data_IF_117314320984
#
_entry.id   IF_117314320984
#
_cell.length_a   1.000
_cell.length_b   1.000
_cell.length_c   1.000
_cell.angle_alpha   90.00
_cell.angle_beta   90.00
_cell.angle_gamma   90.00
#
_symmetry.space_group_name_H-M   'P 1'
#
loop_
_entity.id
_entity.type
_entity.pdbx_description
1 polymer ?
#
# COMPACT_ATOMS: atom_id res chain seq x y z
N UNK A 1 16.51 9.54 13.37
CA UNK A 1 15.36 10.05 14.42
C UNK A 1 14.53 9.07 14.57
N UNK A 2 13.59 8.55 15.84
CA UNK A 2 12.60 7.69 15.70
C UNK A 2 11.58 8.11 14.45
N UNK A 3 11.18 7.17 14.10
CA UNK A 3 10.21 7.08 12.65
C UNK A 3 8.65 7.34 13.76
N UNK A 4 7.88 8.19 13.41
CA UNK A 4 6.77 8.62 13.80
C UNK A 4 5.56 7.78 13.19
N UNK A 5 5.07 6.68 14.00
CA UNK A 5 4.11 6.18 13.17
C UNK A 5 2.68 6.22 13.60
N UNK A 6 1.54 6.57 12.50
CA UNK A 6 0.38 7.17 12.57
C UNK A 6 -0.87 5.86 12.70
N UNK A 7 -1.98 6.03 12.73
CA UNK A 7 -3.09 5.47 12.83
C UNK A 7 -3.58 4.49 11.63
N UNK A 8 -2.86 5.30 10.25
CA UNK A 8 -3.39 4.65 8.61
C UNK A 8 -2.97 3.84 8.41
N UNK A 9 -1.39 3.74 8.40
CA UNK A 9 -0.52 2.59 7.61
C UNK A 9 -0.11 1.56 8.69
N UNK A 10 -0.97 0.95 8.63
CA UNK A 10 -1.08 -0.12 9.44
C UNK A 10 -1.95 -1.40 9.59
N UNK A 11 -1.45 -2.82 9.73
CA UNK A 11 -2.18 -4.10 9.42
C UNK A 11 -3.70 -4.30 10.14
N UNK A 12 -4.38 -3.60 11.35
CA UNK A 12 -5.51 -3.29 12.26
C UNK A 12 -6.12 -2.94 10.58
N UNK A 13 -5.96 -2.19 9.56
CA UNK A 13 -6.44 -1.94 8.63
C UNK A 13 -7.46 -0.50 8.77
N UNK A 14 -8.06 0.52 7.54
CA UNK A 14 -8.74 1.52 7.77
C UNK A 14 -10.22 0.97 8.53
N UNK A 15 -10.68 1.47 9.27
CA UNK A 15 -12.23 2.06 9.43
C UNK A 15 -13.19 2.47 8.55
N UNK A 16 -13.98 1.69 8.11
CA UNK A 16 -15.39 2.22 7.09
C UNK A 16 -15.60 3.65 7.81
N UNK A 17 -15.60 3.83 8.59
CA UNK A 17 -16.13 5.47 9.31
C UNK A 17 -15.18 5.96 9.34
N UNK A 18 -13.82 5.71 9.18
CA UNK A 18 -12.29 7.20 8.33
C UNK A 18 -12.68 7.31 7.25
N UNK A 19 -13.60 6.67 6.45
CA UNK A 19 -13.20 6.79 5.02
C UNK A 19 -14.39 7.58 4.66
N UNK A 20 -14.23 8.77 3.67
CA UNK A 20 -15.49 9.99 3.26
C UNK A 20 -16.70 9.11 2.88
N UNK A 21 -17.88 9.59 2.83
CA UNK A 21 -18.90 8.74 2.17
C UNK A 21 -18.63 9.33 0.29
N UNK A 22 -19.01 8.23 0.26
CA UNK A 22 -18.96 8.27 -2.02
C UNK A 22 -19.26 9.66 -2.45
N UNK A 23 -20.35 10.31 -1.88
CA UNK A 23 -20.51 11.45 -2.86
C UNK A 23 -19.53 12.75 -2.16
N UNK A 24 -18.76 12.41 -1.35
CA UNK A 24 -17.93 13.91 -0.54
C UNK A 24 -16.97 13.91 -2.00
N UNK A 25 -16.27 15.51 -1.97
CA UNK A 25 -16.06 16.27 -2.39
C UNK A 25 -14.68 15.87 -2.56
N UNK A 26 -13.94 15.90 -3.28
CA UNK A 26 -12.21 15.95 -3.22
C UNK A 26 -11.72 16.70 -2.25
N UNK A 27 -12.09 18.38 -1.73
CA UNK A 27 -11.37 18.86 -0.78
C UNK A 27 -12.43 18.04 0.76
N UNK A 28 -13.29 17.21 0.95
CA UNK A 28 -13.45 16.05 2.07
C UNK A 28 -12.51 14.86 2.04
N UNK A 29 -12.38 14.06 1.15
CA UNK A 29 -11.05 13.26 0.45
C UNK A 29 -9.89 13.69 1.26
N UNK A 30 -9.43 14.83 1.19
CA UNK A 30 -7.69 15.42 0.82
C UNK A 30 -7.70 15.38 2.51
N UNK A 31 -8.36 15.40 3.34
CA UNK A 31 -7.56 14.88 4.51
C UNK A 31 -6.86 13.30 4.96
N UNK A 32 -7.85 12.35 4.24
CA UNK A 32 -7.63 11.04 4.30
C UNK A 32 -6.38 10.75 3.79
N UNK A 33 -6.09 11.66 2.49
CA UNK A 33 -5.22 10.95 1.46
C UNK A 33 -3.88 11.72 1.77
N UNK A 34 -4.27 12.76 2.55
CA UNK A 34 -2.80 13.60 3.19
C UNK A 34 -2.27 12.83 4.20
N UNK A 35 -3.43 12.34 5.23
CA UNK A 35 -2.79 11.84 6.19
C UNK A 35 -2.16 10.20 5.94
N UNK A 36 -2.97 9.23 5.31
CA UNK A 36 -1.76 8.22 4.34
C UNK A 36 -0.46 8.32 4.00
N UNK A 37 -1.01 9.89 2.57
CA UNK A 37 0.59 9.87 2.77
C UNK A 37 1.78 10.09 3.60
N UNK A 38 1.55 11.05 4.58
CA UNK A 38 1.97 11.55 5.69
C UNK A 38 2.92 10.42 6.16
N UNK A 39 2.12 9.35 6.30
CA UNK A 39 2.56 8.24 7.09
C UNK A 39 3.12 7.19 6.34
N UNK A 40 2.64 7.13 5.11
CA UNK A 40 3.34 6.50 4.07
C UNK A 40 4.61 6.64 3.26
N UNK A 41 4.86 7.73 3.00
CA UNK A 41 5.74 8.36 2.39
C UNK A 41 7.65 8.08 3.70
N UNK A 42 7.18 8.88 4.59
CA UNK A 42 8.18 8.25 5.67
C UNK A 42 8.57 6.62 5.96
N UNK A 43 7.29 5.92 6.23
CA UNK A 43 7.53 4.54 5.91
C UNK A 43 8.60 3.85 5.46
N UNK A 44 8.37 4.22 4.07
CA UNK A 44 8.97 3.87 3.34
C UNK A 44 10.61 4.18 2.37
N UNK A 45 10.93 5.86 3.12
CA UNK A 45 12.02 6.39 2.55
C UNK A 45 13.26 6.10 3.34
N UNK A 46 13.29 5.49 4.44
CA UNK A 46 14.21 4.77 4.88
C UNK A 46 14.83 3.85 4.19
N UNK A 47 14.41 3.34 2.98
CA UNK A 47 15.21 2.41 2.49
C UNK A 47 16.08 2.49 2.26
N UNK A 48 17.10 1.14 2.16
CA UNK A 48 18.67 1.56 1.88
C UNK A 48 18.91 1.51 0.51
N UNK A 49 20.29 2.23 -0.09
CA UNK A 49 20.23 1.97 -1.47
C UNK A 49 20.89 0.83 -1.87
N UNK A 50 20.65 0.13 -1.34
CA UNK A 50 21.89 -1.66 -1.26
C UNK A 50 21.38 -3.03 -0.26
N UNK A 51 22.35 -3.82 0.04
CA UNK A 51 21.97 -4.43 1.01
C UNK A 51 22.67 -4.14 2.23
N UNK A 52 23.39 -3.04 2.48
CA UNK A 52 23.71 -2.21 3.78
C UNK A 52 22.58 -2.01 4.53
N UNK A 53 21.95 -2.52 5.58
CA UNK A 53 21.08 -1.91 6.16
C UNK A 53 21.10 -1.38 7.66
N UNK A 54 22.43 -0.83 7.61
CA UNK A 54 23.17 -0.51 8.98
C UNK A 54 22.34 0.92 9.93
N UNK A 55 21.95 2.06 9.08
CA UNK A 55 21.39 2.79 9.39
C UNK A 55 19.65 3.14 9.01
N UNK A 56 18.97 1.80 8.78
CA UNK A 56 18.01 1.57 8.23
C UNK A 56 16.96 0.65 9.23
N UNK A 57 15.56 0.68 9.06
CA UNK A 57 14.66 -0.37 10.48
C UNK A 57 14.22 -1.18 9.48
N UNK A 58 14.65 -1.07 7.47
CA UNK A 58 14.78 -1.95 6.96
C UNK A 58 15.69 -3.15 6.81
N UNK A 59 15.34 -4.39 6.83
CA UNK A 59 16.50 -5.22 7.38
C UNK A 59 16.51 -6.25 5.38
N UNK A 60 17.49 -6.19 4.70
CA UNK A 60 17.89 -6.96 3.60
C UNK A 60 17.43 -8.23 3.68
N UNK A 61 16.61 -9.21 3.04
CA UNK A 61 16.27 -10.32 3.22
C UNK A 61 16.90 -11.35 2.21
N UNK A 62 16.96 -11.21 0.59
CA UNK A 62 17.02 -12.11 -0.35
C UNK A 62 17.16 -10.99 -1.53
N UNK A 63 17.57 -11.14 -2.97
CA UNK A 63 17.59 -11.24 -3.76
C UNK A 63 17.22 -12.28 -5.03
N UNK A 64 16.00 -12.00 -6.01
CA UNK A 64 15.98 -12.77 -6.86
C UNK A 64 16.42 -12.38 -8.45
N UNK A 65 16.71 -13.28 -9.07
CA UNK A 65 17.14 -12.89 -10.49
C UNK A 65 16.03 -13.50 -11.40
N UNK A 66 15.59 -12.80 -12.23
CA UNK A 66 14.86 -13.55 -13.61
C UNK A 66 15.06 -13.45 -14.68
N UNK A 67 15.28 -14.22 -15.49
CA UNK A 67 15.59 -14.36 -16.81
C UNK A 67 15.00 -13.14 -17.48
N UNK A 68 14.28 -12.57 -17.23
CA UNK A 68 13.42 -11.65 -17.54
C UNK A 68 13.63 -10.25 -17.35
N UNK A 69 14.75 -10.03 -16.29
CA UNK A 69 14.85 -8.77 -15.33
C UNK A 69 16.06 -8.38 -15.46
N UNK A 70 16.49 -7.19 -16.17
CA UNK A 70 18.06 -6.54 -16.21
C UNK A 70 18.62 -6.64 -14.73
N UNK A 71 17.65 -6.23 -13.68
CA UNK A 71 18.08 -5.94 -12.49
C UNK A 71 17.20 -7.25 -11.23
N UNK A 72 18.02 -7.40 -9.98
CA UNK A 72 17.43 -8.41 -9.46
C UNK A 72 16.58 -7.75 -8.21
N UNK A 73 15.32 -8.60 -7.85
CA UNK A 73 14.05 -7.58 -7.05
C UNK A 73 14.98 -8.16 -5.87
N UNK A 74 14.61 -7.24 -5.24
CA UNK A 74 15.42 -7.26 -3.44
C UNK A 74 14.24 -7.11 -2.94
N UNK A 75 14.29 -7.90 -1.79
CA UNK A 75 13.37 -8.07 -0.54
C UNK A 75 13.78 -7.57 0.95
N UNK A 76 13.48 -6.64 1.13
CA UNK A 76 13.19 -6.53 2.65
C UNK A 76 12.21 -6.43 3.51
N UNK A 77 13.03 -6.32 5.07
CA UNK A 77 11.58 -6.74 6.05
C UNK A 77 12.33 -5.88 7.06
N UNK A 78 10.77 -5.12 7.92
CA UNK A 78 10.44 -4.31 8.73
C UNK A 78 9.93 -4.83 9.71
N UNK A 79 10.10 -4.99 10.89
CA UNK A 79 9.69 -5.39 12.18
C UNK A 79 9.22 -4.02 13.16
N UNK A 80 7.93 -4.21 13.49
CA UNK A 80 7.47 -3.17 14.19
C UNK A 80 7.07 -3.83 15.73
N UNK A 81 7.36 -3.19 16.95
CA UNK A 81 7.65 -4.13 18.04
C UNK A 81 6.19 -3.74 18.45
N UNK A 82 5.41 -4.81 19.26
CA UNK A 82 3.93 -4.73 19.80
C UNK A 82 3.76 -3.81 21.05
N UNK A 83 5.36 -3.61 21.60
CA UNK A 83 4.97 -1.54 22.45
C UNK A 83 4.89 -0.80 21.76
N UNK A 84 5.32 -0.89 20.47
CA UNK A 84 5.48 0.59 19.56
C UNK A 84 3.92 0.70 18.93
N UNK A 85 3.31 -0.41 18.90
CA UNK A 85 2.24 -0.85 18.20
C UNK A 85 0.90 -0.36 19.04
N UNK A 86 1.35 -0.76 20.37
CA UNK A 86 0.17 -0.75 21.83
C UNK A 86 0.30 1.04 21.87
N UNK A 87 1.61 1.63 21.66
CA UNK A 87 1.74 3.10 21.85
C UNK A 87 1.15 3.62 20.85
N UNK A 88 1.12 3.43 19.33
CA UNK A 88 0.41 4.11 18.48
C UNK A 88 -0.98 3.75 18.71
N UNK A 89 -1.63 2.43 19.10
CA UNK A 89 -2.99 2.33 19.17
C UNK A 89 -3.41 2.96 20.60
N UNK A 90 -2.89 3.34 21.34
CA UNK A 90 -2.83 4.36 22.74
C UNK A 90 -3.35 6.22 22.66
N UNK A 91 -2.10 6.33 21.87
CA UNK A 91 -2.36 7.32 21.27
C UNK A 91 -3.23 7.69 20.09
N UNK A 92 -3.86 6.49 19.52
CA UNK A 92 -4.83 7.90 18.36
C UNK A 92 -6.16 6.20 18.48
N UNK A 93 -6.13 5.81 20.38
CA UNK A 93 -7.53 5.13 20.32
C UNK A 93 -9.25 5.77 19.90
N UNK A 94 -9.07 6.99 19.86
CA UNK A 94 -10.20 7.66 19.03
C UNK A 94 -10.60 7.76 18.06
N UNK A 95 -9.30 6.98 17.06
CA UNK A 95 -9.56 7.38 15.73
C UNK A 95 -9.94 5.85 15.33
N UNK A 96 -9.38 4.98 16.07
CA UNK A 96 -9.00 3.76 15.73
C UNK A 96 -10.27 2.81 16.53
N UNK A 97 -11.89 2.98 16.01
CA UNK A 97 -12.34 1.99 16.55
C UNK A 97 -12.25 0.53 16.54
N UNK A 98 -11.74 -0.23 15.50
CA UNK A 98 -11.87 -1.26 15.07
C UNK A 98 -10.67 -1.93 15.78
N UNK A 99 -9.64 -1.15 16.42
CA UNK A 99 -9.07 -2.14 17.45
C UNK A 99 -9.54 -2.05 18.43
N UNK A 100 -10.21 -3.41 18.87
CA UNK A 100 -9.98 -3.77 19.97
C UNK A 100 -9.69 -4.94 20.91
N UNK A 101 -8.33 -5.09 20.54
CA UNK A 101 -7.75 -5.91 20.96
C UNK A 101 -6.11 -5.20 21.73
N UNK A 102 -5.62 -6.06 22.12
CA UNK A 102 -4.33 -5.67 22.25
C UNK A 102 -3.18 -5.58 20.62
N UNK A 103 -2.65 -4.25 20.25
CA UNK A 103 -2.02 -3.94 19.30
C UNK A 103 -0.88 -5.42 19.09
N UNK A 104 -0.76 -5.84 18.24
CA UNK A 104 0.34 -7.10 18.21
C UNK A 104 1.59 -6.23 17.19
N UNK A 105 2.50 -6.97 17.09
CA UNK A 105 3.81 -6.83 16.39
C UNK A 105 3.24 -6.98 15.13
N UNK A 106 4.30 -5.71 13.95
CA UNK A 106 4.31 -6.19 12.88
C UNK A 106 5.02 -6.47 12.03
N UNK A 107 4.82 -7.26 11.03
CA UNK A 107 6.18 -7.60 9.84
C UNK A 107 6.02 -7.44 9.14
N UNK A 108 6.61 -6.38 7.63
CA UNK A 108 6.24 -5.65 6.62
C UNK A 108 7.24 -6.17 5.83
N UNK A 109 7.34 -6.16 4.65
CA UNK A 109 7.79 -6.86 3.66
C UNK A 109 8.09 -5.60 2.69
N UNK A 110 8.90 -5.65 2.06
CA UNK A 110 8.79 -4.44 0.98
C UNK A 110 10.09 -5.77 -0.56
N UNK A 111 9.44 -4.75 -1.62
CA UNK A 111 9.79 -5.44 -2.99
C UNK A 111 10.67 -4.32 -3.75
N UNK A 112 11.46 -4.64 -4.30
CA UNK A 112 12.22 -3.07 -4.54
C UNK A 112 12.76 -3.91 -6.17
N UNK A 113 11.96 -3.25 -7.50
CA UNK A 113 12.34 -3.91 -8.77
C UNK A 113 12.56 -2.46 -9.83
N UNK A 114 13.62 -2.53 -10.50
CA UNK A 114 13.92 -1.69 -11.59
C UNK A 114 13.34 -2.61 -12.96
N UNK A 115 12.59 -1.90 -13.54
CA UNK A 115 12.05 -1.92 -14.96
C UNK A 115 12.71 -0.70 -15.75
N UNK A 116 12.88 -1.53 -17.17
CA UNK A 116 13.24 -0.71 -18.21
C UNK A 116 11.66 0.06 -18.78
N UNK A 117 11.37 1.23 -19.11
CA UNK A 117 10.42 1.81 -19.76
C UNK A 117 10.41 1.65 -21.37
N UNK A 118 10.24 0.58 -21.37
CA UNK A 118 9.88 -0.03 -23.30
C UNK A 118 8.80 -0.81 -23.29
N UNK A 119 7.76 -0.44 -24.45
CA UNK A 119 6.62 -1.74 -24.90
C UNK A 119 7.26 -2.56 -25.43
N UNK A 120 7.82 -3.87 -24.76
CA UNK A 120 8.86 -5.19 -25.36
C UNK A 120 7.95 -6.29 -24.41
N UNK A 121 8.18 -7.49 -24.93
CA UNK A 121 8.19 -8.56 -24.05
C UNK A 121 9.43 -8.68 -22.71
N UNK A 122 8.70 -8.86 -21.52
CA UNK A 122 9.52 -8.88 -20.34
C UNK A 122 9.01 -7.60 -19.84
N UNK A 123 9.59 -5.84 -20.75
CA UNK A 123 8.86 -4.99 -20.05
C UNK A 123 7.77 -4.43 -19.95
N UNK A 124 7.55 -2.62 -19.21
CA UNK A 124 6.04 -2.48 -19.69
C UNK A 124 6.71 -1.20 -19.70
N UNK A 125 6.07 -0.36 -20.66
CA UNK A 125 6.24 1.55 -20.79
C UNK A 125 5.35 1.62 -19.63
N UNK A 126 6.14 3.37 -19.37
CA UNK A 126 5.09 3.91 -18.16
C UNK A 126 4.01 4.11 -18.35
N UNK A 127 2.98 4.45 -19.60
CA UNK A 127 1.96 4.20 -20.11
C UNK A 127 1.00 2.86 -19.64
N UNK A 128 1.69 1.82 -20.41
CA UNK A 128 1.68 0.28 -19.57
C UNK A 128 1.46 -0.04 -18.07
N UNK A 129 2.53 0.84 -17.56
CA UNK A 129 2.44 0.69 -16.12
C UNK A 129 1.42 1.73 -15.55
N UNK A 130 1.11 2.57 -15.47
CA UNK A 130 0.02 3.81 -15.23
C UNK A 130 -1.32 2.57 -15.42
N UNK A 131 -1.43 2.56 -16.65
CA UNK A 131 -2.81 1.36 -16.84
C UNK A 131 -2.99 0.67 -16.64
N UNK A 132 -2.50 -0.13 -16.20
CA UNK A 132 -2.41 -1.22 -15.64
C UNK A 132 -2.35 -1.45 -13.89
N UNK A 133 -1.49 -0.40 -13.39
CA UNK A 133 -1.50 -0.03 -11.93
C UNK A 133 -2.18 0.31 -11.63
N UNK A 134 -2.81 1.73 -12.24
CA UNK A 134 -3.66 2.66 -11.58
C UNK A 134 -4.89 3.45 -12.05
N UNK A 135 -4.88 2.49 -13.32
CA UNK A 135 -6.34 2.86 -14.05
C UNK A 135 -7.22 1.70 -14.20
N UNK A 136 -6.80 0.38 -14.23
CA UNK A 136 -7.30 -0.98 -14.56
C UNK A 136 -6.62 -1.60 -13.88
N UNK A 137 -6.55 -1.45 -12.18
CA UNK A 137 -5.50 -2.53 -11.27
C UNK A 137 -6.08 -3.36 -10.60
N UNK A 138 -7.75 -3.35 -10.82
CA UNK A 138 -8.01 -4.88 -10.56
C UNK A 138 -8.78 -5.55 -11.57
N UNK A 139 -8.78 -5.18 -12.56
CA UNK A 139 -8.96 -5.97 -14.24
C UNK A 139 -7.35 -6.40 -14.07
N UNK A 140 -6.48 -5.78 -14.75
CA UNK A 140 -4.78 -6.25 -14.20
C UNK A 140 -5.02 -7.00 -13.68
N UNK A 141 -5.29 -6.86 -12.35
CA UNK A 141 -4.86 -8.33 -10.99
C UNK A 141 -5.46 -9.29 -11.32
N UNK A 142 -6.68 -9.36 -11.96
CA UNK A 142 -7.58 -10.49 -12.26
C UNK A 142 -6.63 -11.35 -13.66
N UNK A 143 -6.04 -10.53 -14.04
CA UNK A 143 -5.50 -10.69 -15.67
C UNK A 143 -4.48 -11.37 -15.43
N UNK A 144 -3.49 -11.40 -13.97
CA UNK A 144 -2.17 -11.55 -14.01
C UNK A 144 -2.16 -12.33 -12.53
N UNK A 145 -3.12 -12.57 -11.90
CA UNK A 145 -3.10 -13.36 -10.97
C UNK A 145 -4.39 -14.41 -11.13
N UNK A 146 -3.84 -15.63 -11.28
CA UNK A 146 -5.05 -16.89 -11.18
C UNK A 146 -5.50 -16.96 -10.33
N UNK A 147 -4.99 -16.77 -9.01
CA UNK A 147 -6.30 -17.03 -7.96
C UNK A 147 -7.61 -16.04 -7.33
N UNK A 148 -7.27 -14.90 -7.93
CA UNK A 148 -8.13 -13.53 -8.06
C UNK A 148 -9.20 -14.40 -9.10
N UNK A 149 -10.30 -14.61 -8.57
CA UNK A 149 -11.71 -15.47 -8.97
C UNK A 149 -12.50 -13.70 -9.57
N UNK A 150 -12.51 -12.84 -8.72
CA UNK A 150 -13.62 -11.81 -9.56
C UNK A 150 -12.79 -10.54 -8.46
N UNK A 151 -13.09 -9.33 -9.22
CA UNK A 151 -13.63 -8.08 -8.41
C UNK A 151 -14.93 -7.38 -8.56
N UNK A 152 -14.60 -6.42 -7.65
CA UNK A 152 -16.37 -5.89 -7.53
C UNK A 152 -15.75 -4.48 -7.61
N UNK A 153 -16.41 -3.23 -7.50
CA UNK A 153 -15.72 -1.92 -7.32
C UNK A 153 -17.10 -1.54 -6.14
N UNK A 154 -17.06 -1.09 -5.01
CA UNK A 154 -17.71 -0.91 -4.29
C UNK A 154 -18.00 0.74 -3.68
N UNK A 155 -17.11 1.44 -3.68
CA UNK A 155 -16.55 2.58 -4.01
C UNK A 155 -15.88 3.42 -4.62
N UNK A 156 -15.85 4.49 -5.74
CA UNK A 156 -15.14 5.38 -6.29
C UNK A 156 -15.65 6.79 -5.92
N UNK A 157 -14.42 7.19 -5.64
CA UNK A 157 -14.41 8.93 -5.27
C UNK A 157 -13.77 9.72 -6.02
N UNK A 158 -14.01 10.72 -7.09
CA UNK A 158 -14.26 12.00 -7.45
C UNK A 158 -13.27 13.00 -7.02
N UNK A 159 -11.94 12.40 -7.35
CA UNK A 159 -10.51 12.89 -6.60
C UNK A 159 -10.13 14.41 -7.87
N UNK A 160 -10.95 14.84 -8.81
CA UNK A 160 -10.78 15.95 -9.26
C UNK A 160 -10.57 17.21 -8.84
N UNK A 161 -9.23 17.55 -9.19
CA UNK A 161 -9.17 18.74 -8.51
C UNK A 161 -7.91 18.42 -7.25
N UNK A 162 -7.60 16.98 -6.43
CA UNK A 162 -7.35 16.71 -5.11
C UNK A 162 -5.68 17.64 -5.52
N UNK A 163 -5.41 18.21 -4.35
CA UNK A 163 -4.16 18.48 -4.37
C UNK A 163 -3.42 18.65 -2.88
N UNK A 164 -2.84 17.38 -2.59
CA UNK A 164 -2.05 16.77 -1.08
C UNK A 164 -0.57 17.99 -1.29
N UNK A 165 -0.35 18.59 -0.43
CA UNK A 165 1.26 19.44 -0.39
C UNK A 165 1.85 18.40 0.93
N UNK A 166 2.91 18.00 0.43
CA UNK A 166 3.72 17.20 1.71
C UNK A 166 5.13 17.91 1.59
N UNK A 167 5.91 18.86 2.64
CA UNK A 167 7.08 19.19 2.55
C UNK A 167 6.91 20.19 1.14
N UNK A 168 7.92 20.41 0.10
CA UNK A 168 8.01 20.54 -1.32
C UNK A 168 7.36 20.11 -2.22
N UNK A 169 6.87 19.48 -2.06
CA UNK A 169 6.21 18.55 -3.35
C UNK A 169 4.50 18.23 -2.88
N UNK A 170 4.06 18.56 -4.19
CA UNK A 170 2.93 18.58 -4.86
C UNK A 170 2.58 17.16 -5.38
N UNK A 171 1.68 16.64 -4.66
CA UNK A 171 0.81 15.26 -5.67
C UNK A 171 -0.43 15.38 -5.61
N UNK A 172 -0.45 15.22 -6.79
CA UNK A 172 -1.55 15.10 -7.70
C UNK A 172 -2.06 13.93 -8.62
N UNK A 173 -3.25 14.09 -9.01
CA UNK A 173 -3.83 13.08 -9.98
C UNK A 173 -4.35 11.88 -9.33
N UNK A 174 -4.71 11.86 -8.07
CA UNK A 174 -5.16 10.47 -7.25
C UNK A 174 -6.67 9.86 -7.93
N UNK A 175 -6.10 8.82 -7.55
CA UNK A 175 -7.42 7.63 -7.37
C UNK A 175 -7.64 6.97 -6.36
N UNK A 176 -8.97 7.08 -5.45
CA UNK A 176 -9.18 6.31 -4.30
C UNK A 176 -10.67 5.68 -4.70
N UNK A 177 -10.25 4.42 -4.37
CA UNK A 177 -11.20 3.22 -4.47
C UNK A 177 -11.84 2.03 -3.73
N UNK A 178 -12.41 1.45 -3.43
CA UNK A 178 -12.54 0.33 -2.34
C UNK A 178 -13.22 -0.55 -3.17
N UNK A 179 -12.44 -1.53 -3.46
CA UNK A 179 -12.76 -2.99 -4.44
C UNK A 179 -12.83 -4.02 -3.02
N UNK A 180 -13.51 -4.77 -3.05
CA UNK A 180 -13.63 -6.19 -3.02
C UNK A 180 -13.00 -7.58 -3.75
N UNK A 181 -12.27 -8.04 -3.46
CA UNK A 181 -11.40 -9.10 -4.40
C UNK A 181 -11.87 -10.62 -4.01
N UNK A 182 -11.97 -11.63 -4.83
CA UNK A 182 -12.75 -12.58 -4.47
C UNK A 182 -11.33 -13.98 -4.87
N UNK A 183 -10.81 -14.60 -3.94
CA UNK A 183 -9.59 -14.99 -3.72
C UNK A 183 -10.22 -16.83 -3.73
N UNK A 184 -9.40 -17.64 -5.21
CA UNK A 184 -9.72 -19.12 -4.86
C UNK A 184 -8.59 -19.35 -3.91
N UNK A 185 -9.24 -20.24 -2.89
CA UNK A 185 -8.22 -20.86 -2.19
C UNK A 185 -7.83 -21.90 -2.34
N UNK A 186 -6.52 -22.83 -1.98
CA UNK A 186 -6.78 -24.39 -1.91
C UNK A 186 -7.14 -24.79 -0.97
N UNK A 187 -7.74 -26.10 -1.69
CA UNK A 187 -8.32 -27.08 -0.99
C UNK A 187 -8.12 -27.66 0.25
N UNK A 188 -8.72 -27.53 1.36
CA UNK A 188 -9.93 -27.71 1.43
C UNK A 188 -10.67 -26.41 2.16
N UNK A 189 -9.80 -25.20 1.67
CA UNK A 189 -10.44 -23.93 1.83
C UNK A 189 -11.65 -23.13 1.02
N UNK A 190 -12.52 -22.67 1.55
CA UNK A 190 -13.28 -21.91 0.57
C UNK A 190 -12.95 -21.13 0.05
N UNK A 191 -13.78 -20.04 -1.18
CA UNK A 191 -13.18 -18.60 -1.96
C UNK A 191 -13.62 -17.95 -0.35
N UNK A 192 -12.52 -16.88 -0.34
CA UNK A 192 -12.24 -15.39 0.37
C UNK A 192 -12.58 -14.47 0.07
N UNK A 193 -13.52 -13.79 0.15
CA UNK A 193 -13.75 -12.00 -0.04
C UNK A 193 -12.32 -11.03 0.89
N UNK A 194 -12.35 -10.43 0.23
CA UNK A 194 -11.83 -9.31 0.82
C UNK A 194 -12.21 -7.59 0.01
N UNK A 195 -12.99 -7.02 1.56
CA UNK A 195 -13.44 -5.91 1.72
C UNK A 195 -12.14 -4.96 1.18
#
# INVERSE_FOLDING_TARGET
MAQKLGPLVHLWGIDPTQVPAQTASGAEVTPLLTGLLSEALPFIGDLPAGQDSSNSPWKFRKAHSYPSSAAPVEVFEKKISADAMRSVAAEYKDQLPQVTKAAAAETWFLRRSVHEDAAQPRTASWDEFVTSFKKHHAESEMAFTETVAATTPRRDWDCSGVEVRLGDETWVDWTLKLEESVHKLPYPLHKRVFP
#
